data_IF_805844813232
#
_entry.id   IF_805844813232
#
_cell.length_a   1.000
_cell.length_b   1.000
_cell.length_c   1.000
_cell.angle_alpha   90.00
_cell.angle_beta   90.00
_cell.angle_gamma   90.00
#
_symmetry.space_group_name_H-M   'P 1'
#
loop_
_entity.id
_entity.type
_entity.pdbx_description
1 polymer ?
#
# COMPACT_ATOMS: atom_id res chain seq x y z
N UNK A 1 13.75 42.02 -37.14
CA UNK A 1 13.00 42.31 -35.92
C UNK A 1 12.43 41.28 -35.49
N UNK A 2 12.94 40.61 -34.15
CA UNK A 2 12.58 39.09 -33.78
C UNK A 2 11.31 39.33 -33.12
N UNK A 3 9.94 38.62 -33.22
CA UNK A 3 9.24 38.18 -32.15
C UNK A 3 9.26 36.90 -32.15
N UNK A 4 9.85 36.01 -30.58
CA UNK A 4 9.02 36.41 -29.58
C UNK A 4 8.20 35.47 -29.21
N UNK A 5 8.14 34.02 -29.51
CA UNK A 5 7.49 33.30 -28.60
C UNK A 5 5.36 33.26 -28.71
N UNK A 6 5.09 32.43 -29.36
CA UNK A 6 4.84 31.62 -28.41
C UNK A 6 4.24 30.13 -28.63
N UNK A 7 5.38 29.85 -27.64
CA UNK A 7 5.09 28.50 -27.06
C UNK A 7 3.01 28.18 -26.46
N UNK A 8 2.68 27.71 -27.42
CA UNK A 8 0.85 27.28 -27.41
C UNK A 8 0.96 26.31 -26.45
N UNK A 9 0.35 26.91 -24.96
CA UNK A 9 -0.09 26.15 -23.57
C UNK A 9 -0.89 24.95 -24.29
N UNK A 10 -0.24 23.45 -24.85
CA UNK A 10 -0.14 22.07 -24.63
C UNK A 10 -0.46 21.75 -23.21
N UNK A 11 -1.57 22.41 -22.41
CA UNK A 11 -2.36 21.62 -21.75
C UNK A 11 -2.46 20.22 -22.24
N UNK A 12 -1.90 19.48 -21.89
CA UNK A 12 -1.96 18.10 -22.00
C UNK A 12 -3.62 17.90 -21.63
N UNK A 13 -4.79 16.98 -22.35
CA UNK A 13 -5.97 17.53 -22.52
C UNK A 13 -6.00 16.10 -21.47
N UNK A 14 -5.51 15.59 -20.68
CA UNK A 14 -5.64 13.86 -19.76
C UNK A 14 -6.71 13.49 -18.91
N UNK A 15 -8.35 14.10 -19.45
CA UNK A 15 -9.59 13.75 -18.19
C UNK A 15 -9.50 12.28 -18.51
N UNK A 16 -9.14 11.43 -17.30
CA UNK A 16 -9.55 9.72 -17.18
C UNK A 16 -11.30 9.73 -17.16
N UNK A 17 -11.99 10.60 -17.28
CA UNK A 17 -13.17 10.70 -17.05
C UNK A 17 -13.66 10.33 -18.13
N UNK A 18 -12.86 10.59 -20.04
CA UNK A 18 -13.62 10.55 -21.10
C UNK A 18 -13.11 9.02 -21.47
N UNK A 19 -12.44 8.40 -20.70
CA UNK A 19 -12.71 6.24 -20.73
C UNK A 19 -13.76 5.87 -20.20
N UNK A 20 -14.03 6.95 -19.01
CA UNK A 20 -15.07 6.04 -18.02
C UNK A 20 -16.52 6.19 -19.16
N UNK A 21 -17.38 4.90 -19.00
CA UNK A 21 -18.47 4.42 -19.65
C UNK A 21 -19.52 5.66 -19.33
N UNK A 22 -20.05 6.69 -19.94
CA UNK A 22 -21.37 7.45 -20.06
C UNK A 22 -22.21 7.58 -20.95
N UNK A 23 -23.44 6.47 -19.59
CA UNK A 23 -24.66 6.11 -20.39
C UNK A 23 -25.64 7.04 -21.28
N UNK A 24 -24.93 8.49 -21.58
CA UNK A 24 -25.50 9.33 -22.01
C UNK A 24 -25.22 9.90 -23.73
N UNK A 25 -24.48 8.92 -23.97
CA UNK A 25 -24.13 9.13 -25.55
C UNK A 25 -24.53 7.69 -25.96
N UNK A 26 -25.52 8.01 -27.19
CA UNK A 26 -26.09 6.86 -28.27
C UNK A 26 -25.23 6.83 -29.24
N UNK A 27 -24.16 6.48 -28.89
CA UNK A 27 -22.81 5.53 -29.87
C UNK A 27 -23.04 4.55 -29.01
N UNK A 28 -22.90 3.30 -30.11
CA UNK A 28 -22.98 1.85 -29.15
C UNK A 28 -21.23 1.86 -29.21
N UNK A 29 -20.73 2.16 -28.08
CA UNK A 29 -20.16 1.68 -27.75
C UNK A 29 -19.92 0.78 -26.88
N UNK A 30 -19.83 -0.62 -27.60
CA UNK A 30 -19.90 -1.79 -27.49
C UNK A 30 -18.57 -2.86 -27.45
N UNK A 31 -16.88 -1.47 -27.87
CA UNK A 31 -16.17 -2.17 -27.97
C UNK A 31 -15.12 -0.70 -27.87
N UNK A 32 -14.91 -0.69 -26.72
CA UNK A 32 -13.89 0.92 -26.57
C UNK A 32 -12.30 0.09 -26.81
N UNK A 33 -11.88 -1.63 -26.69
CA UNK A 33 -10.72 -2.21 -26.81
C UNK A 33 -10.81 -4.06 -26.90
N UNK A 34 -10.61 -4.59 -27.52
CA UNK A 34 -10.55 -6.20 -27.19
C UNK A 34 -10.22 -6.40 -25.58
N UNK A 35 -10.40 -6.89 -24.55
CA UNK A 35 -9.87 -7.62 -23.51
C UNK A 35 -8.55 -8.55 -23.65
N UNK A 36 -7.97 -8.61 -23.28
CA UNK A 36 -6.35 -9.11 -23.70
C UNK A 36 -5.86 -7.95 -24.76
N UNK A 37 -5.91 -7.00 -25.30
CA UNK A 37 -5.38 -6.30 -26.51
C UNK A 37 -4.44 -5.29 -25.71
N UNK A 38 -3.71 -5.00 -26.15
CA UNK A 38 -2.81 -3.45 -25.67
C UNK A 38 -3.25 -2.26 -25.86
N UNK A 39 -4.01 -1.56 -26.46
CA UNK A 39 -5.17 -1.01 -26.06
C UNK A 39 -6.47 -1.12 -25.22
N UNK A 40 -6.77 -2.25 -24.70
CA UNK A 40 -7.24 -2.16 -23.55
C UNK A 40 -6.36 -2.14 -22.38
N UNK A 41 -5.15 -2.67 -22.68
CA UNK A 41 -4.11 -2.77 -21.20
C UNK A 41 -3.97 -1.05 -21.43
N UNK A 42 -3.68 -0.38 -21.95
CA UNK A 42 -3.42 1.06 -22.20
C UNK A 42 -4.20 2.21 -21.10
N UNK A 43 -5.71 1.48 -21.82
CA UNK A 43 -6.85 2.41 -20.97
C UNK A 43 -6.34 1.85 -19.47
N UNK A 44 -6.17 0.52 -19.39
CA UNK A 44 -6.28 0.62 -17.57
C UNK A 44 -5.20 1.01 -16.89
N UNK A 45 -4.14 1.30 -17.55
CA UNK A 45 -3.08 1.99 -17.20
C UNK A 45 -3.26 3.60 -16.34
N UNK A 46 -4.06 3.70 -17.70
CA UNK A 46 -4.71 5.39 -17.83
C UNK A 46 -5.42 5.71 -17.09
N UNK A 47 -6.64 4.79 -16.31
CA UNK A 47 -7.15 4.91 -15.05
C UNK A 47 -6.52 4.13 -13.72
N UNK A 48 -5.08 3.91 -13.67
CA UNK A 48 -4.38 4.08 -12.44
C UNK A 48 -4.29 2.35 -12.06
N UNK A 49 -4.70 1.24 -13.15
CA UNK A 49 -4.68 0.19 -13.00
C UNK A 49 -2.91 -0.58 -13.12
N UNK A 50 -2.65 -1.64 -12.62
CA UNK A 50 -1.61 -2.34 -13.59
C UNK A 50 -1.56 -3.47 -14.29
N UNK A 51 -1.31 -3.66 -15.35
CA UNK A 51 -1.58 -4.65 -16.29
C UNK A 51 -0.41 -5.59 -16.63
N UNK A 52 -0.56 -7.11 -17.05
CA UNK A 52 0.80 -7.74 -17.50
C UNK A 52 0.19 -8.69 -18.69
N UNK A 53 1.51 -8.99 -18.97
CA UNK A 53 1.23 -10.12 -19.92
C UNK A 53 0.89 -11.66 -19.09
N UNK A 54 0.20 -13.17 -20.11
CA UNK A 54 0.17 -14.11 -19.22
C UNK A 54 1.36 -14.94 -18.70
N UNK A 55 2.52 -14.06 -20.17
CA UNK A 55 3.47 -15.17 -19.71
C UNK A 55 4.91 -14.44 -19.14
N UNK A 56 4.40 -13.22 -18.33
CA UNK A 56 5.10 -12.65 -17.53
C UNK A 56 5.32 -12.99 -16.00
N UNK A 57 6.46 -13.08 -15.39
CA UNK A 57 6.23 -13.46 -14.19
C UNK A 57 5.00 -12.09 -12.87
N UNK A 58 4.28 -12.89 -12.59
CA UNK A 58 2.82 -12.09 -12.23
C UNK A 58 3.47 -12.24 -10.55
N UNK A 59 4.33 -11.88 -10.09
CA UNK A 59 4.40 -11.55 -8.53
C UNK A 59 5.05 -10.64 -9.14
N UNK A 60 5.81 -10.36 -10.20
CA UNK A 60 6.72 -8.78 -10.30
C UNK A 60 7.04 -8.37 -11.83
N UNK A 61 6.70 -8.99 -12.58
CA UNK A 61 6.37 -8.53 -13.96
C UNK A 61 4.89 -7.79 -14.63
N UNK A 62 5.15 -5.99 -14.57
CA UNK A 62 3.97 -5.47 -14.70
C UNK A 62 4.17 -4.39 -15.40
N UNK A 63 3.20 -3.54 -15.88
CA UNK A 63 2.95 -1.90 -16.66
C UNK A 63 2.19 -1.23 -15.76
N UNK A 64 2.91 0.34 -15.16
CA UNK A 64 1.69 1.05 -14.70
C UNK A 64 2.06 2.61 -14.86
N UNK A 65 1.51 3.42 -14.71
CA UNK A 65 1.73 5.19 -15.05
C UNK A 65 2.02 5.02 -13.93
N UNK A 66 3.97 6.26 -14.20
CA UNK A 66 4.26 6.29 -13.35
C UNK A 66 4.23 7.60 -12.94
N UNK A 67 3.86 8.99 -11.52
CA UNK A 67 3.76 10.05 -11.38
C UNK A 67 5.06 10.71 -12.17
N UNK A 68 4.98 11.60 -12.78
CA UNK A 68 5.55 13.08 -13.44
C UNK A 68 6.59 13.47 -11.97
N UNK A 69 7.58 14.22 -12.27
CA UNK A 69 7.98 14.62 -10.67
C UNK A 69 8.24 15.86 -11.62
N UNK A 70 8.10 16.95 -10.82
CA UNK A 70 7.84 19.03 -11.17
C UNK A 70 9.84 18.84 -10.83
N UNK A 71 10.04 18.04 -9.57
CA UNK A 71 11.70 18.86 -8.90
C UNK A 71 12.72 18.58 -10.19
N UNK A 72 12.35 17.16 -10.65
CA UNK A 72 13.62 16.87 -11.77
C UNK A 72 12.59 16.96 -13.27
N UNK A 73 11.49 17.75 -13.41
CA UNK A 73 11.60 17.61 -14.95
C UNK A 73 10.41 16.35 -15.79
N UNK A 74 10.41 15.52 -14.90
CA UNK A 74 10.43 14.24 -15.13
C UNK A 74 8.56 14.05 -15.73
N UNK A 75 8.45 13.80 -16.81
CA UNK A 75 7.13 13.53 -17.46
C UNK A 75 6.58 12.45 -17.14
N UNK A 76 5.10 12.29 -16.47
CA UNK A 76 4.46 11.05 -16.46
C UNK A 76 4.56 10.42 -17.89
N UNK A 77 5.01 8.86 -17.40
CA UNK A 77 5.36 7.77 -18.29
C UNK A 77 4.76 6.54 -17.57
N UNK A 78 4.78 5.56 -18.99
CA UNK A 78 4.31 4.15 -18.68
C UNK A 78 5.34 3.98 -18.07
N UNK A 79 5.42 2.89 -17.17
CA UNK A 79 6.88 2.13 -16.45
C UNK A 79 6.67 0.77 -16.34
N UNK A 80 7.43 -0.01 -17.08
CA UNK A 80 7.92 -1.68 -16.22
C UNK A 80 8.82 -1.77 -14.69
N UNK A 81 7.75 -2.38 -14.35
CA UNK A 81 8.27 -3.23 -12.47
C UNK A 81 8.30 -4.54 -13.20
N UNK A 82 9.48 -4.94 -12.70
CA UNK A 82 9.96 -6.26 -12.63
C UNK A 82 10.77 -6.49 -11.46
N UNK A 83 11.76 -7.74 -11.73
CA UNK A 83 12.76 -7.99 -10.35
C UNK A 83 14.14 -6.91 -10.20
N UNK A 84 14.43 -6.26 -11.17
CA UNK A 84 15.39 -5.22 -11.03
C UNK A 84 14.84 -3.54 -10.98
N UNK A 85 13.86 -3.71 -10.90
CA UNK A 85 13.36 -2.52 -10.44
C UNK A 85 12.16 -1.74 -11.45
N UNK A 86 12.06 -0.06 -11.04
CA UNK A 86 11.08 0.26 -12.35
C UNK A 86 11.42 1.11 -13.36
N UNK A 87 11.77 1.26 -14.63
CA UNK A 87 12.27 0.85 -15.66
C UNK A 87 11.51 1.96 -16.89
N UNK A 88 10.93 3.16 -17.80
CA UNK A 88 10.50 3.71 -18.45
C UNK A 88 10.15 2.40 -19.77
N UNK A 89 9.06 2.53 -20.10
CA UNK A 89 8.40 1.21 -20.82
C UNK A 89 7.96 1.80 -22.25
N UNK A 90 8.04 1.40 -23.37
CA UNK A 90 7.66 1.23 -24.70
C UNK A 90 7.00 0.24 -25.32
N UNK A 91 6.17 -0.06 -25.74
CA UNK A 91 5.61 -1.12 -26.54
C UNK A 91 6.40 -1.86 -27.30
N UNK A 92 7.15 -3.08 -27.17
CA UNK A 92 7.88 -3.82 -28.35
C UNK A 92 6.74 -4.47 -29.30
N UNK A 93 7.40 -4.63 -30.64
CA UNK A 93 6.50 -5.39 -31.92
C UNK A 93 5.42 -6.50 -30.84
N UNK A 94 5.86 -7.61 -30.29
CA UNK A 94 5.23 -8.14 -29.51
C UNK A 94 4.05 -7.88 -28.98
N UNK A 95 4.34 -6.74 -27.77
CA UNK A 95 3.37 -6.18 -26.88
C UNK A 95 2.37 -5.94 -27.68
N UNK A 96 2.36 -5.10 -28.98
CA UNK A 96 1.77 -4.33 -29.70
C UNK A 96 0.49 -5.77 -30.63
N UNK A 97 1.38 -6.88 -30.63
CA UNK A 97 0.41 -7.70 -31.35
C UNK A 97 -0.36 -8.89 -30.40
N UNK A 98 0.03 -8.64 -28.89
CA UNK A 98 -0.47 -9.71 -27.95
C UNK A 98 -1.69 -9.36 -27.71
N UNK A 99 -2.99 -10.53 -27.59
CA UNK A 99 -3.55 -10.70 -26.83
C UNK A 99 -3.89 -11.76 -25.72
N UNK A 100 -3.05 -11.36 -24.30
CA UNK A 100 -3.08 -11.76 -23.40
C UNK A 100 -2.68 -11.28 -22.04
N UNK A 101 -3.13 -9.90 -22.91
CA UNK A 101 -2.74 -8.72 -21.23
C UNK A 101 -4.08 -8.81 -20.86
N UNK A 102 -3.75 -9.03 -19.21
CA UNK A 102 -4.76 -9.00 -17.99
C UNK A 102 -4.44 -8.20 -17.17
N UNK A 103 -5.68 -7.90 -16.53
CA UNK A 103 -5.20 -6.64 -15.35
C UNK A 103 -4.77 -7.70 -14.32
N UNK A 104 -4.38 -7.26 -13.82
CA UNK A 104 -3.40 -7.77 -12.57
C UNK A 104 -4.33 -7.28 -11.41
N UNK A 105 -4.86 -8.72 -11.17
CA UNK A 105 -6.19 -8.53 -10.20
C UNK A 105 -5.38 -8.15 -8.74
N UNK A 106 -5.58 -6.85 -8.14
CA UNK A 106 -4.63 -6.00 -7.34
C UNK A 106 -3.25 -7.23 -7.99
N UNK A 107 -2.29 -5.85 -7.76
CA UNK A 107 -1.45 -5.97 -6.99
C UNK A 107 -1.28 -6.45 -5.65
N UNK A 108 -1.72 -7.91 -5.58
CA UNK A 108 -1.08 -8.69 -3.80
C UNK A 108 0.06 -8.06 -4.13
N UNK A 109 0.61 -7.28 -3.40
CA UNK A 109 2.25 -7.38 -3.09
C UNK A 109 2.11 -8.27 -2.52
N UNK A 110 3.36 -9.04 -3.78
CA UNK A 110 3.72 -10.30 -2.69
C UNK A 110 2.86 -11.19 -1.84
N UNK A 111 1.68 -11.41 -2.43
CA UNK A 111 0.71 -12.14 -1.12
C UNK A 111 0.63 -11.53 -0.25
N UNK A 112 -0.10 -10.40 -0.21
CA UNK A 112 0.06 -9.64 1.00
C UNK A 112 -0.76 -10.39 2.66
N UNK A 113 0.56 -10.65 3.39
CA UNK A 113 0.50 -11.47 4.50
C UNK A 113 -0.57 -11.02 5.25
N UNK A 114 -1.01 -9.70 5.22
CA UNK A 114 -1.84 -8.81 6.59
C UNK A 114 -2.54 -7.78 5.84
N UNK A 115 -3.51 -7.60 5.60
CA UNK A 115 -4.13 -6.77 5.13
C UNK A 115 -5.49 -5.87 6.04
N UNK A 116 -5.35 -4.60 6.40
CA UNK A 116 -6.42 -4.13 7.00
C UNK A 116 -6.45 -2.60 6.27
N UNK A 117 -8.34 -2.44 6.27
CA UNK A 117 -8.30 -0.93 6.45
C UNK A 117 -8.00 -0.31 7.69
N UNK A 118 -7.35 0.87 7.34
CA UNK A 118 -7.36 2.26 9.23
C UNK A 118 -7.56 3.07 8.44
N UNK A 119 -8.77 3.55 9.11
CA UNK A 119 -8.98 4.85 9.76
C UNK A 119 -8.01 5.42 10.91
N UNK A 120 -7.11 6.66 10.56
CA UNK A 120 -6.01 6.60 11.74
C UNK A 120 -7.02 7.81 12.97
N UNK A 121 -6.70 7.44 14.39
CA UNK A 121 -7.13 8.11 15.20
C UNK A 121 -5.89 8.87 15.82
N UNK A 122 -6.63 9.70 17.12
CA UNK A 122 -5.57 10.26 17.89
C UNK A 122 -5.73 10.13 19.14
N UNK A 123 -4.94 10.19 19.97
CA UNK A 123 -4.91 9.79 21.72
C UNK A 123 -3.69 9.63 22.59
N UNK A 124 -3.70 9.56 23.58
CA UNK A 124 -2.66 9.87 24.95
C UNK A 124 -2.81 8.01 25.46
N UNK A 125 -2.07 7.94 26.46
CA UNK A 125 -1.81 6.68 27.39
C UNK A 125 -2.83 7.24 28.55
N UNK A 126 -3.50 6.14 29.03
CA UNK A 126 -4.06 7.10 30.40
C UNK A 126 -3.27 7.51 31.36
N UNK A 127 -2.31 6.74 31.60
CA UNK A 127 -1.13 6.99 33.17
C UNK A 127 -0.37 7.92 32.80
N UNK A 128 0.47 7.89 31.89
CA UNK A 128 1.42 8.30 31.66
C UNK A 128 1.64 9.80 30.88
N UNK A 129 2.59 11.15 31.19
CA UNK A 129 2.55 12.29 30.65
C UNK A 129 3.31 12.08 28.79
N UNK A 130 3.08 10.94 28.28
CA UNK A 130 3.93 10.75 26.87
C UNK A 130 2.93 11.40 26.19
N UNK A 131 4.12 11.46 25.04
CA UNK A 131 3.35 12.34 23.66
C UNK A 131 2.84 11.48 22.78
N UNK A 132 1.40 12.71 22.54
CA UNK A 132 0.65 12.09 21.36
C UNK A 132 0.77 11.18 20.48
N UNK A 133 -0.32 9.97 19.82
CA UNK A 133 -0.26 9.36 19.47
C UNK A 133 -1.19 9.04 18.49
N UNK A 134 -0.50 8.28 16.79
CA UNK A 134 -1.50 8.46 15.49
C UNK A 134 -1.55 7.38 15.27
N UNK A 135 -2.70 6.37 14.67
CA UNK A 135 -3.03 5.35 13.97
C UNK A 135 -4.37 4.56 15.12
N UNK A 136 -3.97 3.15 15.60
CA UNK A 136 -5.38 1.98 15.79
C UNK A 136 -4.45 1.81 16.98
N UNK A 137 -5.56 1.99 18.56
CA UNK A 137 -4.99 0.94 19.31
C UNK A 137 -6.68 0.72 20.28
N UNK A 138 -7.08 -0.61 20.66
CA UNK A 138 -7.87 -0.83 21.46
C UNK A 138 -7.73 -1.47 22.80
N UNK A 139 -6.29 -1.52 23.02
CA UNK A 139 -5.05 -1.63 24.01
C UNK A 139 -6.16 -1.10 25.49
N UNK A 140 -5.73 -1.46 26.71
CA UNK A 140 -6.44 -1.04 27.66
C UNK A 140 -5.73 0.37 28.65
N UNK A 141 -4.57 0.28 27.82
CA UNK A 141 -3.61 1.14 28.69
C UNK A 141 -3.69 2.73 28.09
N UNK A 142 -4.28 2.14 26.88
CA UNK A 142 -4.31 3.23 25.92
C UNK A 142 -6.40 3.66 26.01
N UNK A 143 -6.55 5.15 25.78
CA UNK A 143 -8.12 5.43 25.27
C UNK A 143 -8.18 4.92 24.19
N UNK A 144 -8.85 4.04 23.54
CA UNK A 144 -9.02 3.90 22.40
C UNK A 144 -9.21 5.05 21.25
N UNK A 145 -8.65 4.54 20.42
CA UNK A 145 -8.70 5.11 18.65
C UNK A 145 -8.31 5.04 17.53
N UNK A 146 -8.75 5.62 16.71
CA UNK A 146 -8.84 5.03 14.89
C UNK A 146 -9.90 3.71 15.39
N UNK A 147 -9.83 3.42 14.02
CA UNK A 147 -10.32 1.97 13.42
C UNK A 147 -9.70 1.11 12.40
N UNK A 148 -9.73 0.53 12.76
CA UNK A 148 -8.77 -1.07 11.81
C UNK A 148 -10.11 -1.94 11.69
N UNK A 149 -10.06 -2.42 10.14
CA UNK A 149 -10.56 -3.61 9.65
C UNK A 149 -10.14 -4.59 9.25
N UNK A 150 -9.05 -5.67 9.44
CA UNK A 150 -8.72 -6.87 8.68
C UNK A 150 -9.47 -7.41 7.75
N UNK A 151 -9.13 -7.28 6.77
CA UNK A 151 -9.82 -7.22 4.93
C UNK A 151 -9.06 -9.31 4.86
N UNK A 152 -7.58 -9.75 5.22
CA UNK A 152 -7.08 -10.49 4.83
C UNK A 152 -5.61 -11.04 5.65
N UNK A 153 -5.93 -12.28 5.89
CA UNK A 153 -4.77 -12.76 6.57
C UNK A 153 -4.72 -14.24 6.45
N UNK A 154 -3.42 -14.05 5.51
CA UNK A 154 -2.69 -15.08 5.15
C UNK A 154 -1.29 -15.57 5.90
N UNK A 155 -1.08 -15.28 7.00
CA UNK A 155 -0.55 -15.71 8.06
C UNK A 155 -1.19 -16.51 9.48
N UNK A 156 -1.02 -18.16 9.48
CA UNK A 156 -1.51 -18.41 10.10
C UNK A 156 -2.74 -18.37 11.23
N UNK A 157 -2.18 -17.36 12.11
CA UNK A 157 -2.21 -17.68 13.38
C UNK A 157 -2.88 -15.65 13.90
N UNK A 158 -2.20 -14.75 13.36
CA UNK A 158 -2.79 -13.65 13.74
C UNK A 158 -4.57 -13.20 13.97
N UNK A 159 -4.73 -13.21 14.87
CA UNK A 159 -6.31 -13.22 15.29
C UNK A 159 -6.59 -11.78 15.11
N UNK A 160 -5.81 -10.98 16.14
CA UNK A 160 -6.04 -9.71 16.22
C UNK A 160 -5.13 -8.48 16.26
N UNK A 161 -5.29 -7.51 16.03
CA UNK A 161 -4.20 -6.54 16.14
C UNK A 161 -4.78 -5.45 17.09
N UNK A 162 -3.84 -5.43 18.39
CA UNK A 162 -4.37 -4.70 19.25
C UNK A 162 -3.96 -2.73 19.60
N UNK A 163 -2.53 -2.88 18.77
CA UNK A 163 -2.16 -1.58 17.98
C UNK A 163 -1.54 -1.63 17.09
N UNK A 164 -1.51 -0.49 16.01
CA UNK A 164 -0.85 -0.19 14.84
C UNK A 164 -0.82 1.33 14.94
N UNK A 165 0.27 1.68 15.74
CA UNK A 165 0.69 3.24 16.04
C UNK A 165 1.67 3.73 15.96
N UNK A 166 1.47 5.58 15.86
CA UNK A 166 3.29 6.06 16.08
C UNK A 166 3.38 7.04 17.19
N UNK A 167 3.93 6.60 18.12
CA UNK A 167 4.15 7.56 19.20
C UNK A 167 5.94 7.69 19.49
N UNK A 168 6.35 8.89 19.48
CA UNK A 168 7.15 9.46 20.38
C UNK A 168 8.52 9.63 19.42
N UNK A 169 8.58 9.00 18.14
CA UNK A 169 9.75 8.50 17.56
C UNK A 169 9.46 6.57 16.77
N UNK A 170 8.94 5.91 17.75
CA UNK A 170 8.79 5.04 18.03
C UNK A 170 7.25 4.35 16.88
N UNK A 171 7.48 3.00 16.32
CA UNK A 171 5.91 2.47 16.18
C UNK A 171 6.06 1.35 16.82
N UNK A 172 4.21 0.95 17.07
CA UNK A 172 3.92 -0.03 17.82
C UNK A 172 2.92 -0.93 17.32
N UNK A 173 3.06 -2.19 17.18
CA UNK A 173 2.70 -3.18 16.24
C UNK A 173 2.16 -4.05 17.17
N UNK A 174 0.97 -4.26 18.04
CA UNK A 174 1.16 -5.45 18.95
C UNK A 174 -0.04 -6.38 18.37
N UNK A 175 0.15 -7.42 18.31
CA UNK A 175 -1.06 -8.58 17.70
C UNK A 175 -1.49 -9.70 19.10
N UNK A 176 -2.52 -10.05 18.38
CA UNK A 176 -2.98 -11.14 19.39
C UNK A 176 -2.83 -12.75 18.26
N UNK A 177 -2.64 -13.76 18.98
CA UNK A 177 -2.08 -14.83 18.09
C UNK A 177 -3.09 -15.76 18.53
N UNK A 178 -3.29 -16.70 17.97
CA UNK A 178 -4.27 -18.34 18.17
C UNK A 178 -3.41 -18.71 19.92
N UNK A 179 -4.55 -19.54 20.46
CA UNK A 179 -3.89 -19.46 22.09
C UNK A 179 -3.34 -20.62 21.96
N UNK A 180 -2.15 -21.11 21.64
CA UNK A 180 -1.29 -21.91 20.94
C UNK A 180 -0.18 -21.77 21.34
N UNK A 181 1.02 -22.28 21.94
CA UNK A 181 2.71 -21.76 21.55
C UNK A 181 3.37 -22.06 20.51
N UNK A 182 2.77 -22.77 19.76
CA UNK A 182 3.53 -22.86 18.09
C UNK A 182 3.72 -21.78 17.55
N UNK A 183 2.13 -21.74 17.45
CA UNK A 183 1.26 -20.43 16.94
C UNK A 183 2.14 -18.55 17.11
N UNK A 184 2.02 -18.90 18.62
CA UNK A 184 3.02 -17.87 19.04
C UNK A 184 4.60 -17.20 18.57
N UNK A 185 5.18 -18.87 18.59
CA UNK A 185 6.77 -18.77 18.19
C UNK A 185 6.28 -18.77 16.84
N UNK A 186 5.76 -18.87 16.11
CA UNK A 186 5.83 -18.51 14.44
C UNK A 186 5.77 -17.55 14.38
N UNK A 187 4.38 -16.52 14.77
CA UNK A 187 4.64 -15.42 14.67
C UNK A 187 5.59 -14.47 14.84
N UNK A 188 6.32 -14.59 16.18
CA UNK A 188 7.49 -14.12 16.92
C UNK A 188 8.99 -14.02 15.89
N UNK A 189 8.88 -15.61 15.67
CA UNK A 189 9.78 -15.90 14.51
C UNK A 189 9.78 -14.74 12.95
N UNK A 190 8.75 -14.78 12.42
CA UNK A 190 8.10 -13.75 11.87
C UNK A 190 8.58 -12.81 11.33
N UNK A 191 8.50 -12.35 12.60
CA UNK A 191 8.82 -10.53 13.22
C UNK A 191 10.46 -10.36 13.02
N UNK A 192 10.50 -11.45 14.02
CA UNK A 192 12.59 -11.53 14.01
C UNK A 192 13.55 -11.68 12.75
N UNK A 193 12.56 -12.97 12.11
CA UNK A 193 14.31 -13.46 11.32
C UNK A 193 13.96 -11.94 9.83
N UNK A 194 12.54 -11.70 9.40
CA UNK A 194 12.16 -10.64 8.47
C UNK A 194 11.88 -8.95 8.65
N UNK A 195 12.41 -8.69 7.64
CA UNK A 195 12.00 -7.15 7.49
C UNK A 195 10.53 -6.89 7.42
N UNK A 196 10.28 -5.91 7.99
CA UNK A 196 8.32 -5.98 8.24
C UNK A 196 8.62 -4.79 6.92
N UNK A 197 7.08 -5.01 5.70
CA UNK A 197 7.28 -4.37 4.41
C UNK A 197 5.63 -3.72 4.92
N UNK A 198 5.30 -2.52 4.79
CA UNK A 198 3.82 -1.97 4.49
C UNK A 198 3.78 -1.14 3.48
N UNK A 199 2.51 -1.82 2.76
CA UNK A 199 2.50 -1.22 1.60
C UNK A 199 1.17 -0.16 1.73
N UNK A 200 0.99 1.33 1.29
CA UNK A 200 -0.49 1.95 1.79
C UNK A 200 -0.57 2.97 0.45
N UNK A 201 -1.19 2.66 -0.80
CA UNK A 201 -1.79 3.64 -1.88
C UNK A 201 -0.01 3.10 -3.39
N UNK A 202 0.12 2.22 -2.60
CA UNK A 202 1.34 1.61 -3.59
C UNK A 202 2.82 2.78 -3.28
N UNK A 203 3.02 3.43 -2.27
CA UNK A 203 3.74 3.60 -1.05
C UNK A 203 4.10 2.88 -0.24
N UNK A 204 5.96 2.46 -0.40
CA UNK A 204 6.35 1.04 0.30
C UNK A 204 7.23 1.39 1.67
N UNK A 205 6.66 0.54 2.27
CA UNK A 205 8.09 1.68 4.06
C UNK A 205 8.43 0.73 4.30
N UNK A 206 9.71 0.31 4.27
CA UNK A 206 10.45 -0.95 5.11
C UNK A 206 10.81 -0.35 6.28
N UNK A 207 10.00 -0.89 7.36
CA UNK A 207 10.36 -1.06 9.22
C UNK A 207 11.23 -1.34 9.61
N UNK A 208 12.17 -2.13 8.67
CA UNK A 208 13.15 -3.09 9.12
C UNK A 208 12.37 -4.20 9.99
N UNK A 209 13.52 -4.83 10.67
CA UNK A 209 13.21 -6.07 11.92
C UNK A 209 12.78 -5.05 12.93
N UNK A 210 11.20 -5.67 13.56
CA UNK A 210 10.80 -4.78 14.74
C UNK A 210 11.84 -5.51 16.13
N UNK A 211 11.81 -4.85 17.08
CA UNK A 211 12.17 -5.45 18.06
C UNK A 211 11.19 -6.08 18.88
N UNK A 212 11.45 -6.76 19.35
CA UNK A 212 10.15 -7.84 20.58
C UNK A 212 10.46 -7.43 21.75
N UNK A 213 9.50 -6.44 22.58
CA UNK A 213 9.59 -5.61 23.22
C UNK A 213 9.33 -6.52 25.29
N UNK A 214 7.72 -6.93 24.66
CA UNK A 214 7.00 -7.96 25.99
C UNK A 214 7.12 -9.59 25.47
N UNK A 215 7.28 -10.27 26.34
CA UNK A 215 6.61 -11.51 26.26
C UNK A 215 5.43 -11.81 27.25
N UNK A 216 4.18 -12.23 26.92
CA UNK A 216 3.36 -12.95 28.02
C UNK A 216 2.87 -12.02 28.66
N UNK A 217 1.35 -11.69 28.77
CA UNK A 217 0.34 -11.00 29.93
C UNK A 217 0.88 -9.44 29.86
N UNK A 218 1.68 -8.70 28.61
CA UNK A 218 1.90 -7.65 28.98
C UNK A 218 0.68 -6.89 28.31
N UNK A 219 0.00 -5.63 29.15
CA UNK A 219 -0.60 -4.63 28.48
C UNK A 219 -2.04 -4.98 28.08
N UNK A 220 -2.69 -6.22 28.67
CA UNK A 220 -3.72 -6.56 28.14
C UNK A 220 -4.08 -7.02 26.67
N UNK A 221 -2.66 -7.77 26.22
CA UNK A 221 -3.20 -8.65 24.85
C UNK A 221 -3.16 -10.02 24.75
N UNK A 222 -3.39 -10.24 26.36
CA UNK A 222 -3.41 -11.76 27.08
C UNK A 222 -2.26 -12.20 26.75
N UNK A 223 -2.11 -13.74 27.12
CA UNK A 223 -0.99 -14.70 27.35
C UNK A 223 -0.12 -15.16 25.60
N UNK A 224 -1.14 -14.49 24.99
CA UNK A 224 -0.98 -14.91 23.21
C UNK A 224 -0.52 -13.86 22.53
N UNK A 225 -0.66 -12.43 23.14
CA UNK A 225 -0.01 -11.12 22.73
C UNK A 225 1.51 -10.94 22.40
N UNK A 226 2.00 -10.26 21.55
CA UNK A 226 3.01 -10.37 20.97
C UNK A 226 3.08 -8.85 20.54
N UNK A 227 3.79 -7.94 21.12
CA UNK A 227 4.64 -6.54 21.08
C UNK A 227 5.79 -5.96 20.33
N UNK A 228 5.51 -5.20 19.19
CA UNK A 228 6.81 -5.06 18.47
C UNK A 228 6.81 -3.67 18.02
N UNK A 229 7.88 -3.34 18.57
CA UNK A 229 8.55 -1.70 17.96
C UNK A 229 9.24 -1.62 17.06
N UNK A 230 9.57 -0.77 15.93
CA UNK A 230 10.41 -0.15 15.30
C UNK A 230 10.80 1.37 15.10
N UNK A 231 12.08 1.85 15.35
CA UNK A 231 12.26 2.87 15.51
C UNK A 231 13.09 3.51 13.86
N UNK A 232 12.64 2.52 13.40
CA UNK A 232 13.08 2.82 11.67
C UNK A 232 13.17 4.18 10.86
N UNK A 233 14.01 4.70 9.99
CA UNK A 233 13.53 6.12 9.39
C UNK A 233 11.76 6.07 8.86
N UNK A 234 12.08 5.20 7.75
CA UNK A 234 10.77 4.91 7.21
C UNK A 234 9.57 4.58 7.73
N UNK A 235 9.48 4.11 9.51
CA UNK A 235 8.37 3.50 10.50
C UNK A 235 8.10 5.83 10.35
N UNK A 236 9.19 6.55 10.74
CA UNK A 236 8.96 7.62 10.91
C UNK A 236 7.96 8.50 9.58
N UNK A 237 8.09 8.12 8.52
CA UNK A 237 7.50 8.46 7.43
C UNK A 237 6.00 8.00 7.56
N UNK A 238 5.97 6.81 7.81
CA UNK A 238 4.67 5.84 7.97
C UNK A 238 3.74 6.98 8.96
N UNK A 239 4.75 6.83 10.60
CA UNK A 239 4.01 7.82 11.23
C UNK A 239 3.47 9.19 10.70
N UNK A 240 3.73 10.18 10.15
CA UNK A 240 3.50 11.09 9.15
C UNK A 240 2.58 10.71 8.09
N UNK A 241 2.72 9.90 7.87
CA UNK A 241 0.90 8.85 7.20
C UNK A 241 -0.31 9.36 7.88
N UNK A 242 0.33 8.21 8.83
CA UNK A 242 -0.64 8.15 10.12
C UNK A 242 -1.57 9.58 10.52
N UNK A 243 -0.58 10.64 11.10
CA UNK A 243 -0.91 11.91 11.04
C UNK A 243 -1.23 12.51 10.26
N UNK A 244 -1.56 12.55 9.36
CA UNK A 244 -2.05 13.17 7.72
C UNK A 244 -3.30 12.41 7.74
N UNK A 245 -3.46 11.28 7.83
CA UNK A 245 -4.99 10.59 7.54
C UNK A 245 -5.58 10.75 8.83
N UNK A 246 -5.30 11.09 9.93
CA UNK A 246 -6.41 11.13 10.94
C UNK A 246 -6.79 12.77 10.53
N UNK A 247 -6.29 13.85 10.74
CA UNK A 247 -6.15 15.72 9.87
C UNK A 247 -7.31 15.39 9.34
N UNK A 248 -7.15 14.56 7.88
CA UNK A 248 -8.23 14.04 6.76
C UNK A 248 -9.68 13.65 7.31
N UNK A 249 -9.37 12.58 7.90
CA UNK A 249 -10.51 11.19 8.33
C UNK A 249 -10.42 10.31 7.27
N UNK A 250 -9.24 10.14 6.27
CA UNK A 250 -9.27 9.54 5.29
C UNK A 250 -9.10 7.89 5.91
N UNK A 251 -9.91 7.00 5.43
CA UNK A 251 -9.15 5.58 5.56
C UNK A 251 -8.28 5.29 4.14
N UNK A 252 -7.35 4.39 4.72
CA UNK A 252 -6.79 3.84 3.43
C UNK A 252 -6.46 2.26 3.45
N UNK A 253 -6.12 1.50 2.79
CA UNK A 253 -6.11 0.48 2.84
C UNK A 253 -4.80 -0.14 2.98
N UNK A 254 -3.62 -1.07 4.12
CA UNK A 254 -2.44 -1.39 4.30
C UNK A 254 -2.98 -2.71 3.90
N UNK A 255 -1.38 -3.37 3.51
CA UNK A 255 -0.87 -4.27 3.10
C UNK A 255 0.59 -4.30 3.96
N UNK A 256 0.61 -5.04 4.52
CA UNK A 256 1.92 -6.21 5.50
C UNK A 256 2.18 -7.04 4.58
N UNK A 257 3.58 -7.68 4.86
CA UNK A 257 4.68 -8.48 4.16
C UNK A 257 5.51 -8.37 5.49
N UNK A 258 5.86 -9.69 4.96
CA UNK A 258 7.92 -10.29 5.90
C UNK A 258 8.80 -10.60 4.76
N UNK A 259 9.77 -9.99 4.74
CA UNK A 259 10.62 -10.76 3.80
C UNK A 259 12.04 -10.85 4.40
#
# INVERSE_FOLDING_TARGET
>A
MPDVNKLDDKKCPFDPEQYKYNKKVDVEVDNVAPIGSLPWALIQVYVGKSVRRNGWDAQVEYIKLLPGSSDNNVLPQIGIIDKEGTTSWQPTQEDLMSCDWVLLSKITPVECMLSFDLTSGRGTPKNWNEPIAWGYVINTNWNPFGILSIKQNNIVDIVRIWAFLWNSGEFYFDVEVKPNEESRQRVVKLFQDNDLWVTVDGMVYNLGKPSLVGSTGVYGVGDYGVEFHSQHSEAQKLGVLLQQMQQTGQTKAFSLNWK
#
